data_IF_105188063924
#
_entry.id   IF_105188063924
#
_cell.length_a   1.000
_cell.length_b   1.000
_cell.length_c   1.000
_cell.angle_alpha   90.00
_cell.angle_beta   90.00
_cell.angle_gamma   90.00
#
_symmetry.space_group_name_H-M   'P 1'
#
loop_
_entity.id
_entity.type
_entity.pdbx_description
1 polymer ?
#
# COMPACT_ATOMS: atom_id res chain seq x y z
N UNK A 1 24.84 7.44 -7.36
CA UNK A 1 23.80 8.33 -7.12
C UNK A 1 23.24 7.84 -6.22
N UNK A 2 22.89 8.52 -4.94
CA UNK A 2 22.17 7.88 -3.89
C UNK A 2 20.94 7.41 -3.92
N UNK A 3 20.91 6.38 -3.18
CA UNK A 3 19.62 5.24 -3.89
C UNK A 3 18.00 5.86 -3.26
N UNK A 4 17.57 6.13 -4.00
CA UNK A 4 15.97 6.63 -3.29
C UNK A 4 15.15 5.63 -2.97
N UNK A 5 14.27 5.15 -1.91
CA UNK A 5 13.63 4.52 -1.51
C UNK A 5 12.23 4.70 -0.49
N UNK A 6 10.85 4.25 -1.22
CA UNK A 6 9.90 4.63 -0.69
C UNK A 6 9.38 3.31 0.45
N UNK A 7 8.93 3.85 1.38
CA UNK A 7 9.20 3.19 3.01
C UNK A 7 7.36 3.34 3.12
N UNK A 8 6.68 2.40 2.64
CA UNK A 8 5.08 2.37 3.13
C UNK A 8 5.09 2.26 4.66
N UNK A 9 4.15 2.65 5.63
CA UNK A 9 3.72 2.29 6.73
C UNK A 9 1.96 2.10 6.82
N UNK A 10 1.97 0.75 6.98
CA UNK A 10 0.34 0.48 7.38
C UNK A 10 0.10 0.67 8.83
N UNK A 11 -1.01 0.79 9.20
CA UNK A 11 -2.17 1.12 10.02
C UNK A 11 -1.62 0.15 11.28
N UNK A 12 -1.68 -0.69 11.86
CA UNK A 12 -1.00 -1.40 12.61
C UNK A 12 0.45 -0.94 12.68
N UNK A 13 1.72 -0.55 12.12
CA UNK A 13 2.80 0.35 11.81
C UNK A 13 3.09 1.55 12.63
N UNK A 14 1.65 2.50 12.52
CA UNK A 14 1.31 3.69 13.13
C UNK A 14 0.25 3.93 14.13
N UNK A 15 -0.20 2.31 14.61
CA UNK A 15 -1.35 1.87 15.53
C UNK A 15 -0.91 3.07 16.52
N UNK A 16 0.03 3.79 17.11
CA UNK A 16 0.19 4.04 18.38
C UNK A 16 1.31 4.86 18.16
N UNK A 17 1.10 6.02 19.11
CA UNK A 17 2.49 7.08 19.56
C UNK A 17 3.24 6.73 19.68
N UNK A 18 3.65 4.89 20.56
CA UNK A 18 4.96 4.08 20.81
C UNK A 18 5.22 3.46 19.34
N UNK A 19 3.96 3.02 18.46
CA UNK A 19 4.52 2.59 17.26
C UNK A 19 5.19 3.90 16.21
N UNK A 20 4.81 4.48 16.51
CA UNK A 20 4.84 5.48 15.53
C UNK A 20 6.52 6.26 15.74
N UNK A 21 6.61 5.96 17.21
CA UNK A 21 7.92 6.88 17.50
C UNK A 21 9.15 5.60 16.90
N UNK A 22 8.49 4.18 17.06
CA UNK A 22 9.05 2.84 16.75
C UNK A 22 9.30 3.05 14.62
N UNK A 23 8.64 3.74 14.48
CA UNK A 23 8.70 3.69 12.80
C UNK A 23 9.83 4.67 12.45
N UNK A 24 9.80 6.07 12.92
CA UNK A 24 10.59 7.19 12.92
C UNK A 24 11.91 6.42 13.33
N UNK A 25 12.31 5.70 13.87
CA UNK A 25 13.71 4.80 14.03
C UNK A 25 14.45 4.02 12.80
N UNK A 26 13.24 3.55 12.28
CA UNK A 26 13.24 2.47 10.83
C UNK A 26 13.51 3.75 10.09
N UNK A 27 13.01 4.77 9.62
CA UNK A 27 13.34 5.82 9.16
C UNK A 27 14.80 6.12 9.20
N UNK A 28 14.95 6.79 10.45
CA UNK A 28 16.36 7.09 11.04
C UNK A 28 17.19 6.57 10.39
N UNK A 29 17.18 5.31 10.86
CA UNK A 29 18.00 4.38 10.17
C UNK A 29 18.54 4.44 9.15
N UNK A 30 16.83 3.90 8.05
CA UNK A 30 17.29 3.64 6.78
C UNK A 30 17.92 4.82 5.89
N UNK A 31 17.53 6.31 6.28
CA UNK A 31 18.12 7.39 6.15
C UNK A 31 19.58 7.86 6.19
N UNK A 32 20.52 6.80 6.57
CA UNK A 32 21.84 7.03 6.88
C UNK A 32 22.36 6.06 5.30
N UNK A 33 21.77 5.09 4.84
CA UNK A 33 22.68 4.59 3.34
C UNK A 33 21.62 5.18 2.47
N UNK A 34 20.18 5.88 2.15
CA UNK A 34 19.79 6.31 1.05
C UNK A 34 18.49 7.37 1.67
N UNK A 35 18.61 8.06 0.62
CA UNK A 35 17.55 8.95 0.47
C UNK A 35 15.86 8.31 0.70
N UNK A 36 15.32 8.55 1.65
CA UNK A 36 13.98 7.95 2.40
C UNK A 36 12.46 8.64 1.74
N UNK A 37 11.84 8.51 1.01
CA UNK A 37 10.05 9.01 1.10
C UNK A 37 9.26 7.77 1.61
N UNK A 38 8.13 8.18 2.61
CA UNK A 38 7.28 8.11 3.40
C UNK A 38 6.46 8.50 3.13
N UNK A 39 5.44 7.26 2.77
CA UNK A 39 4.00 6.98 2.55
C UNK A 39 3.41 6.04 3.97
N UNK A 40 2.13 6.41 4.28
CA UNK A 40 1.65 6.45 5.61
C UNK A 40 0.07 6.23 5.55
N UNK A 41 -0.64 5.09 6.28
CA UNK A 41 -1.72 4.64 6.63
C UNK A 41 -2.51 5.83 7.81
N UNK A 42 -3.61 5.88 8.17
CA UNK A 42 -4.15 6.08 8.80
C UNK A 42 -3.74 5.54 9.70
N UNK A 43 -3.91 5.57 10.90
CA UNK A 43 -3.50 4.99 12.42
C UNK A 43 -4.46 3.46 12.21
N UNK A 44 -4.23 2.69 13.13
CA UNK A 44 -5.27 1.55 13.26
C UNK A 44 -6.35 1.76 13.43
N UNK A 45 -7.39 1.22 13.25
CA UNK A 45 -9.29 1.30 13.72
C UNK A 45 -9.44 2.88 13.24
N UNK A 46 -8.69 3.94 12.87
CA UNK A 46 -9.35 5.33 12.86
C UNK A 46 -9.84 5.36 11.34
N UNK A 47 -10.03 5.09 10.20
CA UNK A 47 -10.26 4.36 8.99
C UNK A 47 -11.65 3.56 9.52
N UNK A 48 -12.31 3.14 10.05
CA UNK A 48 -13.69 1.69 10.63
C UNK A 48 -14.12 3.76 11.31
N UNK A 49 -13.43 4.21 12.12
CA UNK A 49 -14.35 5.44 13.40
C UNK A 49 -15.15 6.01 12.48
N UNK A 50 -13.62 6.62 11.78
CA UNK A 50 -14.69 7.68 10.73
C UNK A 50 -15.38 7.56 9.97
N UNK A 51 -15.30 6.03 9.24
CA UNK A 51 -16.32 5.48 8.59
C UNK A 51 -18.21 5.39 9.08
N UNK A 52 -17.51 4.82 10.51
CA UNK A 52 -18.65 5.19 11.46
C UNK A 52 -19.47 6.49 11.75
N UNK A 53 -18.70 7.25 11.67
CA UNK A 53 -19.14 8.61 11.84
C UNK A 53 -20.23 9.36 10.72
N UNK A 54 -19.83 8.51 9.79
CA UNK A 54 -20.48 9.31 8.86
C UNK A 54 -21.87 8.54 7.97
N UNK A 55 -21.52 6.89 8.60
CA UNK A 55 -22.46 6.61 8.74
C UNK A 55 -23.79 6.70 9.49
N UNK A 56 -23.33 8.09 10.88
CA UNK A 56 -24.32 8.05 11.43
C UNK A 56 -25.37 8.90 10.81
N UNK A 57 -24.98 9.63 10.08
CA UNK A 57 -25.80 10.75 9.25
C UNK A 57 -26.55 9.82 8.15
N UNK A 58 -26.18 8.99 7.31
CA UNK A 58 -26.59 8.20 6.22
C UNK A 58 -26.00 6.94 5.95
N UNK A 59 -26.91 5.99 5.35
CA UNK A 59 -26.43 4.41 5.20
C UNK A 59 -25.27 4.83 3.83
N UNK A 60 -25.73 5.60 3.39
CA UNK A 60 -24.93 5.74 1.89
C UNK A 60 -24.64 7.78 1.91
N UNK A 61 -23.63 7.94 2.54
CA UNK A 61 -23.43 9.49 2.69
C UNK A 61 -22.71 9.76 1.09
N UNK A 62 -22.91 11.13 0.82
CA UNK A 62 -22.47 11.88 0.17
C UNK A 62 -20.99 11.38 -0.31
N UNK A 63 -20.36 11.05 -1.19
CA UNK A 63 -19.23 10.17 -1.50
C UNK A 63 -18.24 11.05 -1.62
N UNK A 64 -18.16 12.58 -2.38
CA UNK A 64 -17.42 13.46 -2.05
C UNK A 64 -16.70 14.02 -0.42
N UNK A 65 -17.92 14.14 0.36
CA UNK A 65 -18.22 14.38 1.75
C UNK A 65 -17.35 13.39 2.52
N UNK A 66 -17.87 11.71 2.23
CA UNK A 66 -16.89 10.92 2.55
C UNK A 66 -15.90 10.64 2.48
N UNK A 67 -15.43 10.96 1.12
CA UNK A 67 -13.71 10.83 0.95
C UNK A 67 -12.79 12.16 1.73
N UNK A 68 -13.85 13.35 1.64
CA UNK A 68 -13.09 14.58 3.21
C UNK A 68 -12.89 14.04 4.04
N UNK A 69 -13.65 13.48 4.76
CA UNK A 69 -13.84 12.88 6.07
C UNK A 69 -12.67 12.01 6.03
N UNK A 70 -13.19 10.40 5.46
CA UNK A 70 -12.21 9.46 5.86
C UNK A 70 -10.85 9.74 5.27
N UNK A 71 -10.11 10.55 4.67
CA UNK A 71 -8.53 10.68 4.27
C UNK A 71 -8.39 11.39 5.55
N UNK A 72 -8.64 12.02 6.77
CA UNK A 72 -8.31 13.23 7.55
C UNK A 72 -7.16 12.10 8.30
N UNK A 73 -7.69 10.67 8.59
CA UNK A 73 -6.67 9.75 9.44
C UNK A 73 -5.18 9.66 8.55
N UNK A 74 -5.08 9.69 7.29
CA UNK A 74 -4.12 9.69 7.21
C UNK A 74 -2.77 11.08 7.49
N UNK A 75 -3.70 12.05 7.60
CA UNK A 75 -3.32 13.39 7.46
C UNK A 75 -2.55 13.54 9.28
N UNK A 76 -2.80 12.81 10.04
CA UNK A 76 -3.19 12.71 11.24
C UNK A 76 -1.38 11.69 11.66
N UNK A 77 -1.71 11.14 11.04
CA UNK A 77 -0.41 9.88 11.09
C UNK A 77 0.76 10.63 10.15
N UNK A 78 0.54 11.28 9.44
CA UNK A 78 1.81 12.15 8.48
C UNK A 78 2.43 12.99 9.40
N UNK A 79 1.36 13.75 9.97
CA UNK A 79 2.27 14.84 11.20
C UNK A 79 2.45 14.44 12.28
N UNK A 80 1.71 13.58 12.83
CA UNK A 80 2.81 12.64 14.05
C UNK A 80 4.31 12.32 14.04
N UNK A 81 4.49 11.47 12.43
CA UNK A 81 5.16 11.06 11.82
C UNK A 81 6.46 11.92 11.81
N UNK A 82 6.04 13.08 11.47
CA UNK A 82 6.92 14.13 11.26
C UNK A 82 7.59 14.49 12.89
N UNK A 83 6.41 14.87 13.75
CA UNK A 83 7.13 15.29 14.90
C UNK A 83 8.24 14.27 15.24
N UNK A 84 7.49 12.98 15.36
CA UNK A 84 8.59 12.36 15.63
C UNK A 84 9.65 12.01 15.00
N UNK A 85 10.40 12.45 13.75
CA UNK A 85 11.41 12.88 13.48
C UNK A 85 12.30 14.10 13.95
N UNK A 86 11.33 15.02 13.88
CA UNK A 86 11.72 16.22 14.30
C UNK A 86 12.77 16.21 15.70
N UNK A 87 11.82 15.54 16.90
CA UNK A 87 11.98 15.08 18.05
C UNK A 87 13.57 14.23 18.01
N UNK A 88 13.62 13.42 17.09
CA UNK A 88 15.15 12.77 16.37
C UNK A 88 16.28 13.84 15.77
N UNK A 89 15.82 14.70 15.65
CA UNK A 89 16.93 15.39 15.01
C UNK A 89 16.72 15.23 13.19
N UNK A 90 15.70 14.73 12.97
CA UNK A 90 15.60 14.69 11.74
C UNK A 90 14.60 15.85 10.64
N UNK A 91 15.03 16.22 9.98
CA UNK A 91 14.09 17.37 9.17
C UNK A 91 13.31 16.14 8.00
N UNK A 92 12.22 16.16 8.65
CA UNK A 92 10.72 15.61 8.29
C UNK A 92 10.03 16.96 7.83
N UNK A 93 8.78 17.00 6.50
CA UNK A 93 7.66 17.45 6.23
C UNK A 93 6.65 16.57 5.54
N UNK A 94 5.78 16.49 6.36
CA UNK A 94 4.39 16.15 6.02
C UNK A 94 3.61 16.65 5.08
N UNK A 95 2.74 15.47 3.86
CA UNK A 95 2.51 16.38 2.49
C UNK A 95 1.01 15.67 2.28
N UNK A 96 0.25 16.29 2.18
CA UNK A 96 -1.26 15.53 1.54
C UNK A 96 -0.89 15.20 0.34
N UNK A 97 -2.10 14.59 -0.51
CA UNK A 97 -1.68 14.04 -2.03
C UNK A 97 -2.33 15.67 -2.58
N UNK A 98 -2.88 16.60 -2.53
CA UNK A 98 -2.93 17.48 -3.18
C UNK A 98 -1.81 18.67 -2.89
N UNK A 99 -0.89 18.20 -1.67
CA UNK A 99 0.31 19.31 -2.11
C UNK A 99 1.79 18.63 -2.83
N UNK A 100 1.25 17.54 -3.08
CA UNK A 100 2.83 16.89 -3.78
C UNK A 100 1.82 16.63 -5.40
N UNK A 101 0.52 17.18 -5.50
CA UNK A 101 -0.48 16.88 -7.03
C UNK A 101 -0.36 15.68 -7.51
N UNK A 102 -1.27 14.72 -6.34
CA UNK A 102 -1.18 12.98 -6.71
C UNK A 102 -2.86 13.60 -7.46
N UNK A 103 -2.82 13.34 -8.42
CA UNK A 103 -4.07 13.49 -9.44
C UNK A 103 -4.79 12.50 -9.73
N UNK A 104 -5.84 12.37 -9.58
CA UNK A 104 -6.91 10.99 -9.79
C UNK A 104 -8.25 11.28 -10.61
N UNK A 105 -8.72 10.36 -10.80
CA UNK A 105 -10.35 10.57 -11.64
C UNK A 105 -11.21 10.83 -10.21
N UNK A 106 -12.55 11.63 -10.40
CA UNK A 106 -13.29 11.85 -9.84
C UNK A 106 -14.50 10.58 -9.23
N UNK A 107 -13.80 9.38 -9.15
CA UNK A 107 -14.40 8.50 -9.12
C UNK A 107 -14.52 7.88 -7.44
N UNK A 108 -15.10 8.83 -6.55
CA UNK A 108 -14.83 9.03 -5.13
C UNK A 108 -14.98 7.23 -4.67
N UNK A 109 -14.25 7.09 -3.67
CA UNK A 109 -14.23 5.77 -2.51
C UNK A 109 -13.51 4.69 -3.57
N UNK A 110 -13.23 5.18 -5.00
CA UNK A 110 -12.79 4.16 -5.69
C UNK A 110 -11.47 4.64 -6.68
N UNK A 111 -11.02 6.36 -6.76
CA UNK A 111 -10.21 6.67 -7.65
C UNK A 111 -9.36 5.98 -8.39
N UNK A 112 -8.68 6.31 -9.72
CA UNK A 112 -7.52 6.18 -10.00
C UNK A 112 -6.53 7.30 -9.90
N UNK A 113 -5.25 6.74 -9.88
CA UNK A 113 -3.69 7.58 -10.03
C UNK A 113 -4.09 7.89 -11.41
N UNK A 114 -4.18 9.57 -11.95
CA UNK A 114 -3.66 9.72 -13.29
C UNK A 114 -2.33 10.01 -13.60
N UNK A 115 -1.71 11.11 -12.39
CA UNK A 115 -0.22 11.95 -12.26
C UNK A 115 -0.07 11.80 -11.12
N UNK A 116 1.15 11.81 -10.80
CA UNK A 116 1.99 12.44 -9.03
C UNK A 116 3.10 13.11 -9.61
N UNK A 117 3.23 14.61 -9.20
CA UNK A 117 3.91 15.58 -9.23
C UNK A 117 5.90 15.25 -8.56
N UNK A 118 6.42 14.17 -9.39
CA UNK A 118 7.68 13.85 -9.15
C UNK A 118 8.44 14.82 -8.64
N UNK A 119 8.85 16.02 -9.36
CA UNK A 119 9.55 17.23 -9.33
C UNK A 119 9.47 17.79 -7.96
N UNK A 120 8.39 17.78 -7.34
CA UNK A 120 8.28 18.48 -5.50
C UNK A 120 8.63 17.41 -4.65
N UNK A 121 8.57 15.83 -5.20
CA UNK A 121 8.84 15.14 -4.09
C UNK A 121 10.68 14.96 -4.37
N UNK A 122 11.37 15.31 -5.46
CA UNK A 122 12.37 15.04 -5.62
C UNK A 122 13.16 16.61 -5.13
N UNK A 123 12.96 17.80 -4.87
CA UNK A 123 12.92 18.87 -4.86
C UNK A 123 12.62 18.71 -3.24
N UNK A 124 12.11 18.35 -2.62
CA UNK A 124 11.91 18.37 -0.67
C UNK A 124 13.50 17.44 -0.36
N UNK A 125 13.60 16.51 -1.42
CA UNK A 125 14.94 15.42 -1.22
C UNK A 125 16.06 15.97 -1.67
N UNK A 126 15.83 17.24 -2.14
CA UNK A 126 17.33 17.28 -2.19
C UNK A 126 17.73 18.32 -1.43
N UNK A 127 16.21 18.74 -0.79
CA UNK A 127 16.12 19.92 0.32
C UNK A 127 16.92 19.16 2.01
N UNK A 128 17.09 17.66 1.77
CA UNK A 128 17.99 17.09 2.70
C UNK A 128 16.72 16.92 3.86
N UNK A 129 15.10 17.24 3.40
CA UNK A 129 14.19 16.90 4.28
C UNK A 129 13.10 15.15 3.40
N UNK A 130 12.97 14.66 4.63
CA UNK A 130 12.43 13.19 4.40
C UNK A 130 10.43 14.13 4.50
N UNK A 131 10.20 13.45 2.81
CA UNK A 131 8.53 13.94 2.76
C UNK A 131 7.56 12.43 3.00
N UNK A 132 7.13 12.68 4.25
CA UNK A 132 5.85 11.90 4.60
C UNK A 132 4.80 12.21 4.16
N UNK A 133 4.36 11.58 3.50
CA UNK A 133 3.05 11.72 2.41
C UNK A 133 2.16 10.69 2.85
N UNK A 134 0.67 11.75 2.79
CA UNK A 134 -0.35 10.99 3.05
C UNK A 134 -0.94 9.74 1.84
N UNK A 135 -1.09 8.53 2.28
CA UNK A 135 -1.25 7.28 1.40
C UNK A 135 -2.88 7.39 1.32
N UNK A 136 -3.58 6.43 0.25
CA UNK A 136 -4.94 6.12 0.23
C UNK A 136 -5.68 7.51 -0.50
N UNK A 137 -5.30 8.79 -0.44
CA UNK A 137 -5.78 10.16 -0.86
C UNK A 137 -5.37 10.61 -2.19
N UNK A 138 -6.25 10.94 -2.96
CA UNK A 138 -6.23 11.84 -4.25
C UNK A 138 -6.71 12.82 -4.57
N UNK A 139 -6.45 13.78 -5.31
CA UNK A 139 -7.14 15.44 -5.68
C UNK A 139 -7.96 15.29 -7.44
N UNK A 140 -8.57 15.62 -7.26
CA UNK A 140 -9.64 15.93 -9.18
C UNK A 140 -8.34 16.90 -9.61
N UNK A 141 -9.44 17.27 -10.56
CA UNK A 141 -8.94 18.21 -11.14
C UNK A 141 -9.42 19.69 -10.55
N UNK A 142 -10.55 19.75 -10.16
CA UNK A 142 -11.10 20.65 -8.86
C UNK A 142 -10.64 20.78 -7.57
N UNK A 143 -9.82 20.14 -7.37
CA UNK A 143 -9.36 20.20 -6.14
C UNK A 143 -9.82 19.23 -4.99
N UNK A 144 -11.13 19.03 -5.07
CA UNK A 144 -11.91 17.61 -4.70
C UNK A 144 -10.98 16.78 -4.06
N UNK A 145 -10.60 16.33 -2.97
CA UNK A 145 -10.17 15.30 -1.95
C UNK A 145 -10.83 13.71 -2.65
N UNK A 146 -9.87 12.54 -2.64
CA UNK A 146 -10.88 11.74 -3.73
C UNK A 146 -9.65 10.48 -2.69
N UNK A 147 -10.14 9.80 -2.25
CA UNK A 147 -9.99 8.36 -2.19
C UNK A 147 -9.49 7.05 -2.98
N UNK A 148 -8.61 6.06 -2.55
CA UNK A 148 -8.22 5.47 -3.67
C UNK A 148 -8.93 3.87 -3.67
N UNK A 149 -9.46 3.84 -2.38
CA UNK A 149 -10.04 2.31 -1.90
C UNK A 149 -9.47 1.59 -0.97
N UNK A 150 -9.79 0.48 -1.17
CA UNK A 150 -8.76 -0.54 -0.08
C UNK A 150 -7.44 -0.76 -0.93
N UNK A 151 -6.40 -0.77 -0.25
CA UNK A 151 -5.04 -1.16 -0.35
C UNK A 151 -4.27 0.29 -0.90
N UNK A 152 -5.15 1.42 -0.83
CA UNK A 152 -4.73 2.78 -1.35
C UNK A 152 -3.49 3.35 -1.25
N UNK A 153 -3.01 2.87 0.26
CA UNK A 153 -1.49 3.32 0.89
C UNK A 153 -0.59 2.47 0.27
N UNK A 154 -0.51 1.69 -0.25
CA UNK A 154 0.29 0.89 -0.80
C UNK A 154 0.35 0.80 -2.56
N UNK A 155 -0.86 1.65 -3.15
CA UNK A 155 -0.66 1.80 -4.34
C UNK A 155 -0.26 2.99 -5.01
N UNK A 156 -0.28 4.31 -3.15
CA UNK A 156 0.46 5.42 -3.52
C UNK A 156 1.26 5.32 -3.52
N UNK A 157 2.24 4.29 -2.67
CA UNK A 157 3.65 4.31 -2.53
C UNK A 157 4.51 3.70 -3.63
N UNK A 158 3.73 3.14 -4.15
CA UNK A 158 4.02 2.21 -5.79
C UNK A 158 4.15 3.11 -6.61
N UNK A 159 3.26 3.74 -6.89
CA UNK A 159 2.84 5.08 -7.64
C UNK A 159 4.08 5.80 -7.56
N UNK A 160 4.23 6.60 -6.35
CA UNK A 160 5.55 7.13 -6.36
C UNK A 160 7.03 6.99 -6.44
N UNK A 161 7.04 5.43 -6.39
CA UNK A 161 8.21 4.86 -5.96
C UNK A 161 8.71 4.75 -8.04
N UNK A 162 7.05 4.65 -8.54
CA UNK A 162 7.32 4.47 -9.87
C UNK A 162 7.74 6.02 -10.64
N UNK A 163 7.11 6.86 -10.06
CA UNK A 163 7.35 8.59 -11.13
C UNK A 163 8.49 9.00 -10.46
N UNK A 164 9.38 8.51 -9.47
CA UNK A 164 10.49 9.21 -8.95
C UNK A 164 11.46 8.55 -9.01
N UNK A 165 11.79 7.05 -9.46
CA UNK A 165 12.50 6.25 -10.79
C UNK A 165 13.15 5.74 -8.73
N UNK A 166 12.64 5.60 -7.96
CA UNK A 166 13.26 4.64 -6.86
C UNK A 166 13.54 3.51 -6.73
N UNK A 167 14.46 3.08 -6.20
CA UNK A 167 15.50 2.08 -6.62
C UNK A 167 14.51 0.83 -5.98
N UNK A 168 13.10 0.52 -5.03
CA UNK A 168 12.25 -0.19 -4.46
C UNK A 168 11.27 0.44 -3.94
N UNK A 169 10.05 -0.29 -3.67
CA UNK A 169 9.19 0.00 -2.68
C UNK A 169 9.29 -0.82 -1.55
N UNK A 170 9.38 -0.39 -0.33
CA UNK A 170 9.61 -1.20 1.21
C UNK A 170 7.93 -0.82 1.59
N UNK A 171 7.29 -2.49 1.44
CA UNK A 171 6.01 -2.05 2.79
C UNK A 171 6.11 -2.39 3.56
N UNK A 172 6.14 -2.14 4.59
CA UNK A 172 6.19 -2.37 6.35
C UNK A 172 4.86 -2.44 6.41
N UNK A 173 4.70 -4.25 7.23
CA UNK A 173 3.56 -4.65 7.53
C UNK A 173 3.67 -4.86 9.25
N UNK A 174 3.03 -5.93 9.30
CA UNK A 174 2.56 -6.82 10.43
C UNK A 174 2.86 -8.11 10.56
N UNK A 175 3.27 -8.38 9.10
CA UNK A 175 4.20 -9.68 9.15
C UNK A 175 5.58 -9.41 8.63
N UNK A 176 6.71 -10.36 8.50
CA UNK A 176 7.76 -10.00 8.08
C UNK A 176 8.26 -10.62 6.73
N UNK A 177 7.10 -11.44 6.17
CA UNK A 177 7.54 -11.26 4.59
C UNK A 177 6.21 -12.03 4.02
N UNK A 178 6.55 -12.55 2.90
CA UNK A 178 5.33 -13.89 2.09
C UNK A 178 6.20 -15.05 2.93
N UNK A 179 5.14 -15.77 2.88
CA UNK A 179 5.07 -17.49 3.08
C UNK A 179 4.70 -18.10 1.73
N UNK A 180 5.35 -19.47 2.31
CA UNK A 180 4.99 -20.62 0.99
C UNK A 180 2.94 -21.03 1.30
N UNK A 181 2.67 -20.16 2.25
CA UNK A 181 1.29 -20.70 2.94
C UNK A 181 1.03 -19.58 4.33
N UNK A 182 -0.22 -19.74 4.64
CA UNK A 182 -0.47 -18.51 5.60
C UNK A 182 -0.07 -19.64 7.48
N UNK A 183 0.85 -19.49 7.82
CA UNK A 183 1.88 -19.91 9.00
C UNK A 183 0.83 -20.73 9.79
N UNK A 184 0.04 -19.31 10.00
CA UNK A 184 -1.74 -19.48 10.92
C UNK A 184 -1.95 -20.50 11.16
N UNK A 185 -2.22 -21.13 9.63
CA UNK A 185 -2.75 -22.73 9.33
C UNK A 185 -1.45 -23.83 9.41
N UNK A 186 -0.40 -23.05 8.64
CA UNK A 186 0.10 -24.25 8.32
C UNK A 186 1.74 -24.06 9.03
N UNK A 187 2.32 -24.40 10.15
CA UNK A 187 3.26 -23.85 11.19
C UNK A 187 4.38 -24.27 10.33
N UNK A 188 3.95 -25.46 9.40
CA UNK A 188 5.67 -25.04 8.73
C UNK A 188 6.20 -24.60 7.55
N UNK A 189 5.34 -23.51 7.30
CA UNK A 189 5.05 -22.92 6.03
C UNK A 189 6.63 -21.95 6.52
N UNK A 190 7.31 -21.90 4.97
CA UNK A 190 8.23 -21.62 4.69
C UNK A 190 8.19 -19.46 4.32
N UNK A 191 9.18 -18.94 4.71
CA UNK A 191 9.20 -17.33 3.91
C UNK A 191 9.88 -17.31 3.14
N UNK A 192 9.46 -16.81 2.20
CA UNK A 192 10.21 -16.76 0.25
C UNK A 192 11.32 -15.75 0.93
N UNK A 193 12.54 -15.91 0.61
CA UNK A 193 13.31 -14.67 0.31
C UNK A 193 13.37 -13.71 -0.90
N UNK A 194 12.66 -14.22 -2.15
CA UNK A 194 11.99 -13.64 -3.21
C UNK A 194 10.86 -14.40 -3.91
N UNK A 195 10.32 -13.30 -4.67
CA UNK A 195 8.61 -14.19 -5.28
C UNK A 195 8.72 -13.33 -6.46
N UNK A 196 8.10 -13.53 -7.87
CA UNK A 196 7.87 -13.21 -9.03
C UNK A 196 6.84 -12.02 -9.12
N UNK A 197 6.70 -11.16 -9.44
CA UNK A 197 5.24 -10.59 -9.46
C UNK A 197 4.33 -11.16 -9.83
N UNK A 198 4.17 -12.04 -10.77
CA UNK A 198 3.39 -13.03 -11.29
C UNK A 198 3.18 -13.84 -10.02
N UNK A 199 3.92 -14.42 -9.79
CA UNK A 199 3.26 -15.03 -8.58
C UNK A 199 2.72 -14.47 -6.99
N UNK A 200 3.13 -13.32 -7.20
CA UNK A 200 2.40 -12.68 -6.17
C UNK A 200 0.80 -12.25 -6.49
N UNK A 201 1.24 -11.90 -7.48
CA UNK A 201 -0.51 -11.33 -8.59
C UNK A 201 -1.32 -13.07 -8.09
N UNK A 202 -0.88 -13.99 -8.24
CA UNK A 202 -1.67 -15.42 -8.02
C UNK A 202 -2.32 -15.72 -6.61
N UNK A 203 -0.95 -15.15 -5.80
CA UNK A 203 -1.04 -15.41 -4.41
C UNK A 203 -2.52 -14.58 -4.14
N UNK A 204 -1.98 -12.96 -4.27
CA UNK A 204 -3.02 -12.07 -3.43
C UNK A 204 -4.33 -12.11 -4.33
N UNK A 205 -4.77 -12.64 -5.57
CA UNK A 205 -6.09 -12.96 -5.73
C UNK A 205 -6.45 -14.05 -5.36
N UNK A 206 -6.05 -15.02 -4.93
CA UNK A 206 -6.18 -16.27 -4.57
C UNK A 206 -6.11 -16.07 -2.87
N UNK A 207 -6.49 -15.19 -2.05
CA UNK A 207 -6.76 -14.50 -0.82
C UNK A 207 -5.54 -14.32 -0.02
N UNK A 208 -4.13 -14.35 -0.23
CA UNK A 208 -2.94 -14.24 0.27
C UNK A 208 -3.00 -12.50 0.54
N UNK A 209 -3.30 -12.10 1.75
CA UNK A 209 -3.53 -10.49 2.75
C UNK A 209 -2.54 -9.54 2.76
N UNK A 210 -1.21 -10.35 2.26
CA UNK A 210 -0.58 -9.72 2.49
C UNK A 210 0.12 -8.08 1.70
N UNK A 211 -0.70 -8.20 0.31
CA UNK A 211 -0.52 -6.86 -0.24
C UNK A 211 -1.92 -6.73 -1.35
N UNK A 212 -2.46 -5.84 -1.62
CA UNK A 212 -3.51 -5.99 -2.53
C UNK A 212 -3.25 -5.88 -3.79
N UNK A 213 -3.73 -6.92 -4.72
CA UNK A 213 -3.54 -7.11 -5.90
C UNK A 213 -3.15 -5.78 -6.27
N UNK A 214 -4.15 -4.48 -6.52
CA UNK A 214 -4.18 -3.92 -7.65
C UNK A 214 -2.60 -3.19 -7.13
N UNK A 215 -2.03 -2.91 -6.27
CA UNK A 215 -0.94 -2.64 -5.81
C UNK A 215 0.58 -3.53 -6.54
N UNK A 216 0.15 -4.75 -6.44
CA UNK A 216 1.48 -5.49 -7.25
C UNK A 216 0.97 -5.63 -8.70
N UNK A 217 -0.11 -5.25 -9.22
CA UNK A 217 -0.42 -4.74 -10.47
C UNK A 217 0.46 -3.60 -11.16
N UNK A 218 0.24 -2.63 -10.17
CA UNK A 218 0.67 -1.19 -10.51
C UNK A 218 2.45 -1.49 -10.19
N UNK A 219 2.53 -2.12 -9.55
CA UNK A 219 3.86 -2.47 -9.14
C UNK A 219 4.74 -3.27 -10.59
N UNK A 220 4.11 -4.28 -11.12
CA UNK A 220 4.20 -4.96 -12.29
C UNK A 220 4.15 -4.08 -13.76
N UNK A 221 3.51 -3.27 -13.87
CA UNK A 221 3.34 -2.57 -14.95
C UNK A 221 4.30 -1.18 -15.04
N UNK A 222 5.09 -1.03 -14.19
CA UNK A 222 5.91 0.26 -14.12
C UNK A 222 7.18 -0.75 -13.22
N UNK A 223 7.54 -1.74 -13.49
CA UNK A 223 8.49 -2.81 -12.97
C UNK A 223 9.35 -1.89 -11.90
N UNK A 224 8.51 -1.29 -10.83
CA UNK A 224 8.82 -1.62 -9.68
C UNK A 224 9.06 -2.33 -8.21
N UNK A 225 10.43 -3.00 -8.19
CA UNK A 225 10.59 -3.88 -7.33
C UNK A 225 9.78 -3.44 -5.65
N UNK A 226 9.35 -4.58 -5.36
CA UNK A 226 8.44 -4.25 -4.22
C UNK A 226 9.00 -5.04 -3.08
N UNK A 227 9.75 -4.59 -1.47
CA UNK A 227 9.82 -5.11 -0.42
C UNK A 227 8.49 -5.40 0.50
N UNK A 228 8.70 -6.47 1.43
CA UNK A 228 7.77 -6.72 2.30
C UNK A 228 8.04 -6.98 3.50
N UNK A 229 7.95 -6.18 4.26
CA UNK A 229 8.66 -6.09 5.77
C UNK A 229 8.13 -6.25 6.79
N UNK A 230 8.55 -6.58 7.64
CA UNK A 230 7.83 -6.04 9.64
C UNK A 230 7.81 -5.50 9.76
N UNK A 231 6.91 -4.06 10.66
CA UNK A 231 7.52 -2.93 11.38
C UNK A 231 7.84 -3.14 13.10
N UNK A 232 7.50 -4.75 13.53
CA UNK A 232 7.77 -5.46 14.66
C UNK A 232 9.15 -5.93 14.62
N UNK A 233 9.27 -6.49 13.81
CA UNK A 233 10.89 -6.93 13.82
C UNK A 233 11.92 -7.04 12.79
N UNK A 234 13.31 -7.61 13.19
CA UNK A 234 14.48 -7.14 12.05
C UNK A 234 13.94 -8.25 11.35
N UNK A 235 15.21 -8.09 10.05
CA UNK A 235 14.99 -9.08 9.26
C UNK A 235 14.77 -8.35 7.63
N UNK A 236 15.25 -9.51 6.60
CA UNK A 236 15.79 -9.16 5.15
C UNK A 236 14.00 -8.73 4.77
N UNK A 237 12.65 -9.43 4.82
CA UNK A 237 11.50 -9.27 4.19
C UNK A 237 11.67 -10.50 3.37
N UNK A 238 10.83 -10.04 1.96
CA UNK A 238 10.65 -11.00 0.92
C UNK A 238 10.67 -9.92 -0.06
N UNK A 239 11.78 -10.00 -0.99
CA UNK A 239 11.31 -9.35 -2.48
C UNK A 239 10.48 -9.65 -3.23
N UNK A 240 9.47 -8.66 -4.08
CA UNK A 240 8.82 -9.17 -5.40
C UNK A 240 9.51 -8.32 -5.98
N UNK A 241 9.90 -9.46 -7.21
CA UNK A 241 10.85 -8.74 -8.41
C UNK A 241 10.30 -9.60 -9.53
N UNK A 242 10.80 -8.72 -10.79
CA UNK A 242 10.34 -9.01 -12.19
C UNK A 242 11.09 -10.12 -12.20
N UNK A 243 12.05 -10.62 -12.35
CA UNK A 243 13.26 -11.43 -12.58
C UNK A 243 13.32 -12.90 -11.36
N UNK A 244 13.31 -13.86 -12.12
CA UNK A 244 13.33 -14.93 -11.55
C UNK A 244 15.25 -14.81 -11.42
N UNK A 245 15.85 -15.20 -10.10
CA UNK A 245 16.87 -15.59 -9.72
C UNK A 245 17.97 -16.30 -9.46
N UNK A 246 16.69 -17.52 -10.38
CA UNK A 246 17.66 -18.63 -10.14
C UNK A 246 16.44 -19.54 -11.33
N UNK A 247 17.86 -19.88 -12.36
CA UNK A 247 17.08 -21.42 -13.45
C UNK A 247 16.29 -22.42 -12.54
N UNK A 248 17.23 -22.79 -11.51
CA UNK A 248 16.08 -23.93 -10.93
C UNK A 248 15.50 -23.71 -9.55
N UNK A 249 13.98 -22.98 -10.39
CA UNK A 249 12.66 -22.67 -9.36
C UNK A 249 12.29 -23.74 -8.87
N UNK A 250 11.25 -24.12 -7.48
CA UNK A 250 10.47 -25.09 -7.54
C UNK A 250 9.34 -24.96 -8.06
N UNK A 251 8.77 -25.75 -8.76
CA UNK A 251 7.60 -26.36 -9.47
C UNK A 251 6.35 -25.66 -9.19
N UNK A 252 6.30 -25.00 -7.40
CA UNK A 252 5.36 -24.72 -6.91
C UNK A 252 6.14 -23.60 -5.58
N UNK A 253 6.03 -22.00 -6.20
CA UNK A 253 6.22 -21.05 -4.94
C UNK A 253 5.15 -20.93 -3.89
N UNK A 254 4.09 -21.41 -3.57
CA UNK A 254 3.18 -21.24 -2.71
C UNK A 254 2.08 -21.60 -3.11
N UNK A 255 1.21 -21.91 -2.15
CA UNK A 255 -0.13 -22.17 -1.92
C UNK A 255 -0.60 -21.12 -1.49
N UNK A 256 -2.08 -20.52 -2.07
CA UNK A 256 -2.94 -20.04 -1.52
C UNK A 256 -4.27 -20.25 -1.62
N UNK A 257 -5.13 -20.28 -0.58
CA UNK A 257 -6.94 -20.85 -0.04
C UNK A 257 -7.98 -19.58 -0.12
N UNK A 258 -8.72 -20.04 -0.18
CA UNK A 258 -9.88 -19.25 0.48
C UNK A 258 -11.19 -20.05 1.03
N UNK A 259 -11.35 -19.63 2.21
CA UNK A 259 -12.71 -19.98 2.92
C UNK A 259 -13.68 -20.03 2.56
N UNK A 260 -14.67 -20.40 2.64
CA UNK A 260 -16.60 -20.23 2.30
C UNK A 260 -16.74 -19.88 1.10
N UNK A 261 -16.42 -20.17 0.07
CA UNK A 261 -16.63 -20.27 -1.49
C UNK A 261 -17.83 -21.12 -1.24
N UNK A 262 -18.61 -20.73 -2.31
CA UNK A 262 -19.54 -21.13 -2.98
C UNK A 262 -19.50 -21.80 -4.32
N UNK A 263 -19.51 -22.89 -4.79
CA UNK A 263 -19.72 -23.00 -6.55
C UNK A 263 -21.23 -23.18 -7.43
N UNK A 264 -21.30 -22.04 -8.00
CA UNK A 264 -23.03 -22.22 -8.92
C UNK A 264 -22.33 -22.60 -10.26
N UNK A 265 -22.91 -23.82 -10.43
CA UNK A 265 -22.71 -24.47 -11.84
C UNK A 265 -23.91 -23.90 -12.95
N UNK A 266 -24.28 -23.43 -14.09
CA UNK A 266 -24.99 -23.06 -14.86
C UNK A 266 -24.93 -24.24 -16.12
N UNK A 267 -26.14 -24.40 -16.11
CA UNK A 267 -26.30 -26.07 -17.04
C UNK A 267 -26.90 -25.50 -18.36
N UNK A 268 -26.54 -25.72 -19.43
CA UNK A 268 -27.59 -25.54 -20.97
C UNK A 268 -27.52 -24.17 -21.31
N UNK A 269 -26.46 -23.30 -20.95
CA UNK A 269 -25.97 -22.08 -21.10
C UNK A 269 -25.49 -22.23 -22.58
N UNK A 270 -25.79 -21.74 -23.46
CA UNK A 270 -25.27 -21.36 -25.21
C UNK A 270 -23.94 -20.49 -25.07
N UNK A 271 -23.39 -21.32 -25.94
CA UNK A 271 -21.57 -20.87 -25.92
C UNK A 271 -21.65 -19.62 -26.22
N UNK A 272 -22.60 -18.52 -26.86
CA UNK A 272 -22.25 -17.45 -26.65
C UNK A 272 -22.04 -16.69 -25.18
N UNK A 273 -22.92 -17.11 -24.35
CA UNK A 273 -22.90 -16.58 -22.66
C UNK A 273 -21.81 -16.85 -21.84
N UNK A 274 -20.97 -16.96 -22.40
CA UNK A 274 -19.43 -17.32 -21.39
C UNK A 274 -18.75 -16.17 -21.21
N UNK A 275 -18.83 -15.54 -22.29
CA UNK A 275 -17.77 -14.06 -22.23
C UNK A 275 -18.26 -13.03 -20.94
N UNK A 276 -19.65 -13.09 -20.39
CA UNK A 276 -19.71 -11.82 -19.24
C UNK A 276 -20.42 -12.61 -18.07
N UNK A 277 -20.22 -14.25 -17.87
CA UNK A 277 -20.23 -13.84 -16.12
C UNK A 277 -19.19 -13.69 -15.09
N UNK A 278 -18.54 -12.57 -15.18
CA UNK A 278 -17.89 -12.80 -13.95
C UNK A 278 -18.58 -12.14 -12.70
N UNK A 279 -18.02 -13.27 -11.61
CA UNK A 279 -18.90 -13.21 -10.58
C UNK A 279 -18.36 -11.66 -9.95
N UNK A 280 -19.61 -10.94 -10.11
CA UNK A 280 -19.06 -9.24 -9.25
C UNK A 280 -18.97 -10.18 -7.18
N UNK A 281 -17.88 -10.34 -6.95
CA UNK A 281 -18.09 -10.51 -5.21
C UNK A 281 -18.72 -9.11 -4.91
N UNK A 282 -20.03 -9.64 -4.10
CA UNK A 282 -20.65 -8.39 -3.29
C UNK A 282 -20.16 -8.59 -2.11
N UNK A 283 -18.58 -8.08 -1.61
CA UNK A 283 -18.60 -7.28 -0.44
C UNK A 283 -19.70 -7.17 0.59
N UNK A 284 -19.68 -8.17 1.44
CA UNK A 284 -20.94 -7.78 2.50
C UNK A 284 -19.59 -6.91 3.77
#
# INVERSE_FOLDING_TARGET
MTKIIVQKFGGTSVGSVERIDAVADIIADASKTAKIVVVVSAMAGETNKLVNLAKNFSENPDKREFDALVSTGETVSSALLSLALHSKGIKAKSYSASQISMKTTDTYSKAKILDVNAEKILQVIKEETIPIITGFQGVTEDGDITTLGRGGSDTTAVAIAAQIGAERCDIYTDVDGIYTTDPKIVPNAKKLDSITMEEMLELAGQGAKVMQTRAVEFANKYNVPVRVLSSFTEGSGTLITLEEESMENALISGIAFQKDQVKFTLHGVGAVSYTHLRAHETAT
#
